data_IF_664848317792
#
_entry.id   IF_664848317792
#
_cell.length_a   1.000
_cell.length_b   1.000
_cell.length_c   1.000
_cell.angle_alpha   90.00
_cell.angle_beta   90.00
_cell.angle_gamma   90.00
#
_symmetry.space_group_name_H-M   'P 1'
#
loop_
_entity.id
_entity.type
_entity.pdbx_description
1 polymer ?
#
# COMPACT_ATOMS: atom_id res chain seq x y z
N UNK A 1 -15.18 22.42 -10.52
CA UNK A 1 -15.00 21.04 -10.67
C UNK A 1 -14.40 19.75 -10.27
N UNK A 2 -13.80 19.48 -9.01
CA UNK A 2 -12.62 18.86 -8.75
C UNK A 2 -13.01 17.27 -8.84
N UNK A 3 -12.05 16.87 -10.22
CA UNK A 3 -12.01 15.66 -10.16
C UNK A 3 -11.87 14.91 -9.59
N UNK A 4 -12.42 13.75 -8.97
CA UNK A 4 -12.14 13.04 -7.66
C UNK A 4 -10.38 12.14 -8.59
N UNK A 5 -9.27 12.36 -8.48
CA UNK A 5 -8.51 11.91 -8.71
C UNK A 5 -8.45 10.15 -8.10
N UNK A 6 -8.64 9.23 -9.07
CA UNK A 6 -8.71 8.21 -8.86
C UNK A 6 -7.53 7.98 -8.08
N UNK A 7 -7.43 7.47 -6.80
CA UNK A 7 -6.16 6.80 -6.56
C UNK A 7 -5.73 5.88 -6.96
N UNK A 8 -4.73 5.51 -7.73
CA UNK A 8 -4.97 4.00 -8.56
C UNK A 8 -4.83 3.02 -7.23
N UNK A 9 -5.59 1.70 -7.54
CA UNK A 9 -5.49 0.75 -6.66
C UNK A 9 -4.32 0.24 -6.24
N UNK A 10 -3.86 0.11 -4.88
CA UNK A 10 -2.51 -0.44 -4.23
C UNK A 10 -2.08 -1.40 -5.17
N UNK A 11 -0.74 -1.73 -5.17
CA UNK A 11 -0.34 -3.04 -5.92
C UNK A 11 1.08 -3.30 -5.55
N UNK A 12 1.87 -4.61 -5.85
CA UNK A 12 2.86 -5.14 -5.05
C UNK A 12 3.87 -4.04 -5.67
N UNK A 13 4.88 -3.39 -4.41
CA UNK A 13 5.41 -2.37 -4.75
C UNK A 13 5.28 -1.05 -4.14
N UNK A 14 3.84 -0.83 -4.07
CA UNK A 14 3.79 0.41 -3.49
C UNK A 14 3.72 0.54 -1.68
N UNK A 15 4.18 1.74 -1.07
CA UNK A 15 3.83 2.11 -0.43
C UNK A 15 2.76 2.75 0.29
N UNK A 16 2.34 1.92 0.92
CA UNK A 16 0.71 2.73 1.37
C UNK A 16 0.77 3.01 2.95
N UNK A 17 -0.21 4.12 2.94
CA UNK A 17 -0.95 4.33 4.57
C UNK A 17 -2.14 3.55 4.77
N UNK A 18 -1.99 2.30 5.94
CA UNK A 18 -3.15 1.86 6.42
C UNK A 18 -4.25 2.84 7.40
N UNK A 19 -5.35 2.94 6.96
CA UNK A 19 -5.96 4.38 7.67
C UNK A 19 -6.67 3.51 9.23
N UNK A 20 -6.83 2.00 9.20
CA UNK A 20 -7.29 1.26 10.15
C UNK A 20 -6.31 1.30 11.25
N UNK A 21 -5.15 1.27 10.60
CA UNK A 21 -4.03 0.70 11.59
C UNK A 21 -2.88 2.04 11.83
N UNK A 22 -3.33 3.34 11.19
CA UNK A 22 -2.83 4.56 11.32
C UNK A 22 -1.05 4.32 11.30
N UNK A 23 -0.98 3.91 9.95
CA UNK A 23 0.64 3.44 10.01
C UNK A 23 0.69 2.97 8.64
N UNK A 24 2.53 3.16 8.08
CA UNK A 24 2.68 2.77 6.74
C UNK A 24 3.34 1.18 6.62
N UNK A 25 3.18 0.59 5.23
CA UNK A 25 3.15 -0.38 4.81
C UNK A 25 3.98 -0.54 3.35
N UNK A 26 4.50 -1.46 2.92
CA UNK A 26 4.71 -1.81 1.88
C UNK A 26 3.75 -3.00 1.28
N UNK A 27 3.45 -2.89 0.31
CA UNK A 27 2.14 -3.85 -0.41
C UNK A 27 3.68 -5.19 -1.21
N UNK A 28 3.51 -6.10 -0.42
CA UNK A 28 4.50 -7.02 -1.01
C UNK A 28 4.31 -8.24 -1.81
N UNK A 29 2.59 -8.34 -1.94
CA UNK A 29 2.33 -9.36 -2.53
C UNK A 29 0.62 -9.20 -2.75
N UNK A 30 -0.18 -10.19 -3.73
CA UNK A 30 -1.19 -10.00 -3.75
C UNK A 30 -1.50 -11.69 -3.79
N UNK A 31 -2.58 -12.36 -2.83
CA UNK A 31 -2.65 -13.89 -2.49
C UNK A 31 -4.10 -13.60 -2.59
N UNK A 32 -4.73 -14.31 -3.55
CA UNK A 32 -6.21 -14.80 -3.73
C UNK A 32 -7.13 -13.49 -3.95
N UNK A 33 -6.53 -12.44 -4.52
CA UNK A 33 -6.88 -11.20 -5.00
C UNK A 33 -6.92 -10.16 -3.56
N UNK A 34 -6.22 -10.17 -2.54
CA UNK A 34 -5.87 -9.94 -1.15
C UNK A 34 -4.19 -9.34 -1.32
N UNK A 35 -4.49 -8.09 -0.77
CA UNK A 35 -2.83 -7.38 -0.46
C UNK A 35 -2.26 -8.08 0.66
N UNK A 36 -1.12 -8.34 0.55
CA UNK A 36 0.08 -8.83 1.36
C UNK A 36 0.76 -7.45 1.78
N UNK A 37 0.64 -6.76 3.12
CA UNK A 37 1.31 -5.30 3.52
C UNK A 37 2.47 -5.79 4.56
N UNK A 38 3.50 -5.42 4.15
CA UNK A 38 4.40 -5.51 5.04
C UNK A 38 5.25 -4.24 5.88
N UNK A 39 5.03 -4.22 7.17
CA UNK A 39 5.80 -2.98 7.48
C UNK A 39 6.87 -2.38 7.24
N UNK A 40 7.31 -0.78 7.14
CA UNK A 40 8.19 -0.35 7.01
C UNK A 40 9.28 -0.57 8.27
N UNK A 41 8.62 -0.89 9.07
CA UNK A 41 10.10 -0.86 10.51
C UNK A 41 9.44 -2.66 11.32
N UNK A 42 10.30 -3.36 11.15
CA UNK A 42 10.21 -4.74 12.20
C UNK A 42 9.64 -6.05 10.82
N UNK A 43 9.03 -6.89 11.41
CA UNK A 43 9.17 -8.42 10.64
C UNK A 43 7.50 -8.29 10.57
N UNK A 44 6.43 -7.13 10.92
CA UNK A 44 5.17 -8.08 10.87
C UNK A 44 4.66 -7.57 9.21
N UNK A 45 4.06 -8.84 9.36
CA UNK A 45 3.07 -8.47 7.79
C UNK A 45 1.66 -9.00 8.51
N UNK A 46 0.67 -8.07 7.53
CA UNK A 46 -0.89 -8.33 7.57
C UNK A 46 -1.48 -8.25 6.46
N UNK A 47 -2.53 -8.91 6.47
CA UNK A 47 -3.93 -8.36 5.25
C UNK A 47 -4.45 -7.41 5.98
N UNK A 48 -4.53 -5.92 4.78
CA UNK A 48 -5.75 -5.21 5.44
C UNK A 48 -6.58 -5.40 5.53
N UNK A 49 -8.00 -5.09 6.24
CA UNK A 49 -9.08 -5.08 6.90
C UNK A 49 -9.89 -4.52 5.75
N UNK A 50 -9.86 -3.45 5.42
CA UNK A 50 -10.32 -2.66 4.21
C UNK A 50 -9.31 -2.39 3.37
N UNK A 51 -9.34 -3.06 2.19
CA UNK A 51 -8.30 -2.18 1.06
C UNK A 51 -8.60 -1.40 0.49
N UNK A 52 -9.69 -0.73 0.35
CA UNK A 52 -10.26 0.88 0.02
C UNK A 52 -9.95 1.50 0.73
N UNK A 53 -9.08 1.33 2.37
CA UNK A 53 -8.87 2.47 2.98
C UNK A 53 -7.14 2.63 3.08
N UNK A 54 -6.41 2.00 1.64
CA UNK A 54 -5.07 2.13 1.81
C UNK A 54 -5.20 3.25 0.75
N UNK A 55 -4.47 4.41 1.45
CA UNK A 55 -3.74 5.27 0.19
C UNK A 55 -2.23 4.70 -0.30
N UNK A 56 -2.24 4.97 -1.37
CA UNK A 56 -0.73 5.10 -2.19
C UNK A 56 0.06 6.41 -1.67
N UNK A 57 1.31 6.58 -0.99
CA UNK A 57 1.89 7.25 -0.25
C UNK A 57 3.45 7.33 -1.45
N UNK A 58 3.91 6.64 -2.04
CA UNK A 58 5.21 6.01 -2.79
C UNK A 58 4.78 5.17 -3.89
N UNK A 59 4.89 5.84 -5.45
CA UNK A 59 4.38 4.88 -6.11
C UNK A 59 5.35 3.17 -6.43
N UNK A 60 5.02 2.65 -7.00
CA UNK A 60 6.06 1.37 -6.72
C UNK A 60 7.45 1.75 -7.96
N UNK A 61 6.80 2.99 -9.01
CA UNK A 61 7.94 3.41 -10.14
C UNK A 61 8.78 4.15 -9.66
N UNK A 62 7.83 5.32 -8.37
CA UNK A 62 9.49 6.07 -7.36
C UNK A 62 10.20 5.07 -6.52
N UNK A 63 9.80 4.41 -6.28
CA UNK A 63 10.82 3.25 -5.52
C UNK A 63 11.71 2.59 -5.94
N UNK A 64 12.32 2.32 -7.51
CA UNK A 64 13.22 1.41 -8.01
C UNK A 64 14.33 2.74 -8.66
N UNK A 65 14.31 3.74 -7.98
CA UNK A 65 15.66 4.97 -8.27
C UNK A 65 16.64 4.70 -6.81
N UNK A 66 16.26 3.78 -5.85
CA UNK A 66 17.11 3.70 -4.50
C UNK A 66 17.94 3.04 -4.41
N UNK A 67 18.37 1.87 -5.64
CA UNK A 67 19.68 0.62 -5.02
C UNK A 67 20.35 0.96 -6.16
#
# INVERSE_FOLDING_TARGET
MSGAQRTPRPWVGDRVHDEARGREAIVTDVQSGRLVLRALYGTERWVPEDPDRLTVVVAREERQDDF
#
